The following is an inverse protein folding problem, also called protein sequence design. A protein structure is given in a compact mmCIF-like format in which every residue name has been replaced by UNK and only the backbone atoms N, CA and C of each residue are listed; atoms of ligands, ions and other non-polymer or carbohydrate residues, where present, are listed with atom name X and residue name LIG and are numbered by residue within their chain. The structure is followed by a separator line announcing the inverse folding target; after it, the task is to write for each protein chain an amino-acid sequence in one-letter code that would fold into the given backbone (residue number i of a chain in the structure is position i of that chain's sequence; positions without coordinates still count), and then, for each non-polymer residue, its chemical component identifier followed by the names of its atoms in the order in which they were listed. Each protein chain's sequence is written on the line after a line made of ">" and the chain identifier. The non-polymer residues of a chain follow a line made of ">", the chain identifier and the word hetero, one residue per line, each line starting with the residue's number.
data_IF_645244637086
#
_entry.id   IF_645244637086
#
_cell.length_a   1.000
_cell.length_b   1.000
_cell.length_c   1.000
_cell.angle_alpha   90.00
_cell.angle_beta   90.00
_cell.angle_gamma   90.00
#
_symmetry.space_group_name_H-M   'P 1'
#
loop_
_entity.id
_entity.type
_entity.pdbx_description
1 polymer ?
#
# COMPACT_ATOMS: atom_id res chain seq x y z
N UNK A 1 -23.08 -29.10 20.58
CA UNK A 1 -24.36 -28.01 20.72
C UNK A 1 -23.20 -26.46 20.08
N UNK A 2 -23.55 -26.25 19.60
CA UNK A 2 -22.83 -24.93 19.12
C UNK A 2 -23.48 -23.54 20.37
N UNK A 3 -22.37 -22.76 20.81
CA UNK A 3 -22.76 -21.88 21.77
C UNK A 3 -22.36 -20.11 21.09
N UNK A 4 -22.92 -19.62 20.70
CA UNK A 4 -23.15 -18.18 20.84
C UNK A 4 -21.97 -17.14 21.59
N UNK A 5 -20.89 -16.56 21.33
CA UNK A 5 -19.68 -16.24 21.72
C UNK A 5 -19.67 -14.83 21.24
N UNK A 6 -19.89 -13.87 20.24
CA UNK A 6 -19.86 -12.93 20.15
C UNK A 6 -21.90 -12.87 19.37
N UNK A 7 -22.35 -11.57 19.92
CA UNK A 7 -23.57 -10.68 18.47
C UNK A 7 -23.08 -9.60 18.25
N UNK A 8 -23.42 -9.11 16.88
CA UNK A 8 -23.28 -7.63 16.12
C UNK A 8 -21.59 -7.01 16.13
N UNK A 9 -20.93 -8.50 15.46
CA UNK A 9 -19.38 -8.41 15.15
C UNK A 9 -19.94 -8.23 13.40
N UNK A 10 -19.16 -6.71 13.37
CA UNK A 10 -19.43 -6.48 11.76
C UNK A 10 -17.61 -7.58 11.23
N UNK A 11 -16.54 -6.88 12.47
CA UNK A 11 -15.63 -7.80 11.25
C UNK A 11 -14.90 -8.81 12.41
N UNK A 12 -14.92 -9.92 12.12
CA UNK A 12 -14.32 -11.18 12.81
C UNK A 12 -12.59 -11.24 12.12
N UNK A 13 -11.67 -10.99 13.03
CA UNK A 13 -10.33 -10.91 12.61
C UNK A 13 -9.70 -12.53 12.59
N UNK A 14 -8.96 -12.98 12.47
CA UNK A 14 -8.04 -14.35 12.23
C UNK A 14 -8.30 -14.98 13.85
N UNK A 15 -8.88 -16.20 14.20
CA UNK A 15 -8.57 -16.93 15.09
C UNK A 15 -6.70 -17.14 15.59
N UNK A 16 -6.13 -17.66 16.73
CA UNK A 16 -5.04 -18.13 17.01
C UNK A 16 -4.78 -19.08 16.47
N UNK A 17 -3.59 -19.83 15.77
CA UNK A 17 -3.21 -21.26 15.26
C UNK A 17 -3.61 -22.51 16.22
N UNK A 18 -3.71 -22.25 17.49
CA UNK A 18 -3.91 -23.14 18.44
C UNK A 18 -5.62 -22.90 19.12
N UNK A 19 -6.42 -22.05 18.42
CA UNK A 19 -7.90 -21.97 18.55
C UNK A 19 -8.03 -21.70 19.78
N UNK A 20 -7.06 -21.03 20.76
CA UNK A 20 -7.63 -20.44 21.77
C UNK A 20 -8.26 -19.06 22.08
N UNK A 21 -7.97 -18.17 21.17
CA UNK A 21 -8.36 -17.03 20.84
C UNK A 21 -9.07 -16.99 19.77
N UNK A 22 -10.04 -15.40 19.88
CA UNK A 22 -10.45 -14.70 18.49
C UNK A 22 -10.49 -13.78 18.18
N UNK A 23 -10.40 -12.59 17.44
CA UNK A 23 -9.76 -11.66 17.32
C UNK A 23 -11.35 -10.55 16.63
N UNK A 24 -11.35 -9.97 17.47
CA UNK A 24 -12.64 -8.68 16.12
C UNK A 24 -12.05 -7.39 16.84
N UNK A 25 -13.40 -6.56 15.80
CA UNK A 25 -13.27 -5.03 16.00
C UNK A 25 -14.79 -4.76 16.32
N UNK A 26 -14.99 -4.30 17.81
CA UNK A 26 -15.90 -3.85 18.38
C UNK A 26 -15.29 -1.96 18.76
N UNK A 27 -16.52 -0.62 18.07
CA UNK A 27 -15.70 0.35 18.67
C UNK A 27 -14.82 1.09 18.40
N UNK A 28 -14.12 0.29 16.82
CA UNK A 28 -13.10 0.69 16.34
C UNK A 28 -11.55 0.40 16.91
N UNK A 29 -11.89 -0.31 18.01
CA UNK A 29 -10.66 -1.01 18.76
C UNK A 29 -10.41 -3.05 18.65
N UNK A 30 -9.43 -3.09 18.56
CA UNK A 30 -9.16 -4.44 18.20
C UNK A 30 -9.21 -5.20 19.76
N UNK A 31 -10.02 -5.99 19.71
CA UNK A 31 -10.28 -6.90 21.08
C UNK A 31 -10.20 -8.33 20.64
N UNK A 32 -10.06 -9.34 21.76
CA UNK A 32 -9.52 -10.61 22.22
C UNK A 32 -11.08 -11.65 23.17
N UNK A 33 -11.15 -12.73 22.52
CA UNK A 33 -12.15 -13.54 23.22
C UNK A 33 -11.34 -15.00 23.30
N UNK A 34 -11.03 -15.04 24.67
CA UNK A 34 -10.50 -16.39 24.95
C UNK A 34 -11.64 -17.60 24.67
N UNK A 35 -11.19 -18.47 24.29
CA UNK A 35 -12.48 -19.61 23.97
C UNK A 35 -13.11 -20.44 25.27
N UNK A 36 -12.11 -20.80 25.63
CA UNK A 36 -12.27 -21.70 27.06
C UNK A 36 -12.75 -21.04 27.77
N UNK A 37 -13.04 -19.51 28.30
CA UNK A 37 -14.01 -19.31 30.03
C UNK A 37 -14.10 -18.18 29.12
N UNK A 38 -14.47 -17.40 27.90
CA UNK A 38 -14.91 -16.31 27.36
C UNK A 38 -14.71 -15.26 27.84
N UNK A 39 -13.48 -15.10 28.44
CA UNK A 39 -12.80 -13.36 29.06
C UNK A 39 -12.49 -12.93 27.91
N UNK A 40 -12.35 -11.84 27.47
CA UNK A 40 -12.58 -10.61 26.40
C UNK A 40 -11.71 -9.89 27.14
N UNK A 41 -10.82 -9.35 26.04
CA UNK A 41 -9.63 -8.23 26.31
C UNK A 41 -9.75 -7.57 24.74
N UNK A 42 -9.62 -5.61 25.39
CA UNK A 42 -9.61 -4.67 24.53
C UNK A 42 -7.66 -4.84 24.29
N UNK A 43 -7.57 -4.98 23.19
CA UNK A 43 -5.64 -5.16 22.97
C UNK A 43 -5.21 -3.75 22.57
N UNK A 44 -6.13 -2.56 21.74
CA UNK A 44 -5.73 -1.53 21.08
C UNK A 44 -6.13 -0.33 21.79
N UNK A 45 -7.47 -0.25 23.04
CA UNK A 45 -8.30 0.48 23.55
C UNK A 45 -7.13 1.39 24.58
N UNK A 46 -5.79 1.29 24.66
CA UNK A 46 -5.13 2.22 25.43
C UNK A 46 -3.80 2.59 24.58
N UNK A 47 -4.02 2.49 23.41
CA UNK A 47 -2.99 3.34 22.20
C UNK A 47 -3.78 3.88 21.66
N UNK A 48 -2.78 5.01 21.45
CA UNK A 48 -2.96 6.42 20.90
C UNK A 48 -2.59 6.59 20.03
N UNK A 49 -3.87 5.45 18.73
CA UNK A 49 -3.37 5.21 17.26
C UNK A 49 -4.52 4.14 17.01
N UNK A 50 -4.90 4.51 15.53
CA UNK A 50 -6.09 3.80 15.12
C UNK A 50 -5.97 2.30 14.19
N UNK A 51 -6.23 1.18 14.55
CA UNK A 51 -6.57 0.06 14.23
C UNK A 51 -7.18 -0.03 12.86
N UNK A 52 -8.10 0.63 12.55
CA UNK A 52 -9.05 0.55 11.63
C UNK A 52 -9.30 2.11 10.88
N UNK A 53 -9.30 1.68 9.61
CA UNK A 53 -9.07 3.10 8.35
C UNK A 53 -10.41 4.04 8.81
N UNK A 54 -9.45 5.50 9.36
CA UNK A 54 -10.27 6.51 9.37
C UNK A 54 -10.11 6.97 8.65
N UNK A 55 -9.40 6.94 7.33
CA UNK A 55 -9.92 7.75 6.01
C UNK A 55 -10.58 7.11 5.03
N UNK A 56 -11.72 5.84 5.63
CA UNK A 56 -12.88 4.88 5.00
C UNK A 56 -13.73 6.36 4.62
N UNK A 57 -13.93 6.46 3.17
CA UNK A 57 -14.79 7.38 2.83
C UNK A 57 -16.17 7.09 2.97
N UNK A 58 -16.54 5.83 3.56
CA UNK A 58 -17.74 5.17 3.05
C UNK A 58 -18.99 5.37 4.45
N UNK A 59 -20.07 5.35 4.35
CA UNK A 59 -21.16 5.58 5.30
C UNK A 59 -21.29 4.56 6.28
N UNK A 60 -19.73 3.65 6.43
CA UNK A 60 -19.82 2.43 7.53
C UNK A 60 -19.74 3.14 8.96
N UNK A 61 -20.48 2.70 9.88
CA UNK A 61 -19.99 3.21 11.49
C UNK A 61 -18.94 2.69 12.09
N UNK A 62 -18.50 1.10 11.94
CA UNK A 62 -17.52 0.56 12.02
C UNK A 62 -17.07 0.14 11.25
N UNK A 63 -15.51 1.20 10.84
CA UNK A 63 -14.68 1.24 10.19
C UNK A 63 -13.50 0.22 9.68
N UNK A 64 -12.95 -0.49 8.39
CA UNK A 64 -12.41 -1.67 8.44
C UNK A 64 -11.43 -1.45 8.84
N UNK A 65 -10.67 -2.94 9.78
CA UNK A 65 -9.15 -2.75 9.98
C UNK A 65 -8.70 -2.85 9.17
N UNK A 66 -7.27 -2.03 9.32
CA UNK A 66 -6.02 -2.20 8.64
C UNK A 66 -5.47 -3.72 8.51
N UNK A 67 -6.10 -4.88 9.29
CA UNK A 67 -5.02 -6.37 9.12
C UNK A 67 -6.31 -7.10 9.60
N UNK A 68 -6.37 -8.56 9.34
CA UNK A 68 -7.21 -9.31 9.77
C UNK A 68 -6.18 -10.09 10.66
N UNK A 69 -4.95 -9.44 11.57
CA UNK A 69 -4.29 -10.27 12.15
C UNK A 69 -3.37 -11.44 12.39
N UNK A 70 -1.81 -11.15 11.64
CA UNK A 70 -1.05 -12.04 11.88
C UNK A 70 -0.33 -12.78 12.82
N UNK A 71 -0.58 -14.07 12.99
CA UNK A 71 -0.27 -14.60 14.45
C UNK A 71 1.29 -15.49 14.33
N UNK A 72 1.46 -15.54 15.52
CA UNK A 72 2.91 -16.30 15.90
C UNK A 72 2.58 -17.60 15.80
N UNK A 73 2.89 -18.29 15.58
CA UNK A 73 2.94 -19.97 15.43
C UNK A 73 2.46 -20.23 16.91
N UNK A 74 3.39 -19.94 17.72
CA UNK A 74 3.26 -20.67 18.55
C UNK A 74 1.96 -19.69 19.70
N UNK A 75 0.78 -18.80 19.06
CA UNK A 75 -0.03 -18.31 19.52
C UNK A 75 0.40 -17.44 20.87
N UNK A 76 1.76 -16.93 20.78
CA UNK A 76 2.25 -15.95 22.07
C UNK A 76 1.31 -14.66 21.91
N UNK A 77 1.34 -14.36 20.26
CA UNK A 77 1.45 -12.75 20.16
C UNK A 77 0.53 -13.27 18.72
N UNK A 78 0.02 -11.68 18.20
CA UNK A 78 -0.40 -11.26 16.89
C UNK A 78 0.14 -10.13 16.61
N UNK A 79 0.21 -9.70 14.91
CA UNK A 79 0.49 -8.85 14.61
C UNK A 79 -0.58 -8.23 14.01
N UNK A 80 -0.47 -7.17 14.53
CA UNK A 80 -2.07 -5.58 14.00
C UNK A 80 -1.07 -4.49 13.45
N UNK A 81 -1.81 -4.06 12.76
CA UNK A 81 -1.23 -2.80 11.77
C UNK A 81 -2.12 -1.75 12.18
N UNK A 82 -1.95 -0.51 12.78
CA UNK A 82 -2.58 0.98 12.50
C UNK A 82 -1.51 1.33 11.06
N UNK A 83 -2.46 2.72 10.66
CA UNK A 83 -2.06 2.87 9.52
C UNK A 83 -0.41 2.68 8.65
N UNK A 84 0.34 3.17 9.75
CA UNK A 84 1.43 3.35 9.24
C UNK A 84 2.48 1.83 9.55
N UNK A 85 2.07 1.24 10.88
CA UNK A 85 2.97 0.94 11.80
C UNK A 85 2.40 -0.72 12.15
N UNK A 86 3.24 -1.70 12.59
CA UNK A 86 3.40 -3.31 12.84
C UNK A 86 3.16 -2.91 14.46
N UNK A 87 2.42 -3.62 15.03
CA UNK A 87 2.16 -3.77 16.65
C UNK A 87 2.43 -5.09 16.91
N UNK A 88 2.98 -5.99 18.04
CA UNK A 88 3.45 -7.24 18.22
C UNK A 88 2.28 -6.99 19.50
N UNK A 89 1.24 -7.66 19.83
CA UNK A 89 0.29 -7.83 20.82
C UNK A 89 0.17 -9.17 21.33
N UNK A 90 -0.11 -9.45 22.67
CA UNK A 90 -0.30 -11.11 23.28
C UNK A 90 -1.66 -10.72 23.39
N UNK A 91 -2.25 -11.90 22.90
CA UNK A 91 -3.76 -12.15 23.10
C UNK A 91 -4.41 -11.78 24.17
N UNK A 92 -4.00 -11.81 25.47
CA UNK A 92 -4.40 -11.87 26.93
C UNK A 92 -3.99 -10.16 27.07
N UNK A 93 -3.32 -9.55 26.46
CA UNK A 93 -3.36 -7.94 26.99
C UNK A 93 -1.82 -7.98 27.74
N UNK A 94 -0.94 -8.78 27.79
CA UNK A 94 -0.24 -8.92 29.35
C UNK A 94 0.77 -7.88 28.32
N UNK A 95 0.95 -7.91 26.92
CA UNK A 95 2.50 -7.28 26.40
C UNK A 95 2.12 -6.47 24.99
N UNK A 96 2.62 -5.69 24.87
CA UNK A 96 2.18 -4.66 23.51
C UNK A 96 3.66 -4.38 22.92
N UNK A 97 4.00 -4.13 21.44
CA UNK A 97 5.68 -3.38 21.07
C UNK A 97 5.50 -3.08 19.86
N UNK A 98 5.31 -1.69 19.93
CA UNK A 98 5.65 -1.30 18.82
C UNK A 98 6.76 -1.65 17.75
N UNK A 99 7.05 -2.39 16.29
CA UNK A 99 7.56 -2.76 16.03
C UNK A 99 8.37 -2.31 14.93
N UNK A 100 7.84 -0.92 14.54
CA UNK A 100 8.12 -0.24 13.26
C UNK A 100 7.69 1.24 13.88
N UNK A 101 8.64 2.23 13.39
CA UNK A 101 8.26 3.75 13.25
C UNK A 101 8.32 4.18 11.63
N UNK A 102 7.16 4.29 11.22
CA UNK A 102 6.06 5.31 9.81
C UNK A 102 5.77 6.14 9.60
N UNK A 103 5.02 6.43 10.57
CA UNK A 103 4.11 7.59 11.33
C UNK A 103 4.32 8.61 10.88
N UNK A 104 5.56 8.98 11.24
CA UNK A 104 6.36 10.18 10.85
C UNK A 104 7.09 10.31 9.51
N UNK A 105 7.46 9.48 9.04
CA UNK A 105 7.77 9.50 7.49
C UNK A 105 7.17 9.29 6.69
N UNK A 106 5.97 9.02 6.88
CA UNK A 106 4.54 8.40 6.21
C UNK A 106 4.93 7.06 5.56
N UNK A 107 5.83 5.92 6.03
CA UNK A 107 5.70 4.97 5.48
C UNK A 107 5.19 3.73 6.20
N UNK A 108 4.86 3.11 5.11
CA UNK A 108 3.71 2.09 5.46
C UNK A 108 4.55 0.87 5.68
N UNK A 109 4.61 -0.15 6.44
CA UNK A 109 5.05 -1.59 6.84
C UNK A 109 3.76 -2.09 7.00
N UNK A 110 4.09 -3.52 6.43
CA UNK A 110 3.42 -4.79 6.20
C UNK A 110 3.86 -5.61 5.77
N UNK A 111 3.82 -6.94 6.56
CA UNK A 111 3.87 -8.46 6.47
C UNK A 111 4.18 -8.61 5.14
N UNK A 112 5.29 -9.09 4.32
CA UNK A 112 5.94 -9.43 3.04
C UNK A 112 5.41 -10.93 3.42
N UNK A 113 5.17 -11.52 2.05
CA UNK A 113 4.71 -12.79 1.48
C UNK A 113 5.98 -13.54 1.49
N UNK A 114 7.26 -13.00 1.66
CA UNK A 114 8.24 -14.07 1.67
C UNK A 114 8.34 -14.83 3.37
N UNK A 115 7.45 -14.84 4.42
CA UNK A 115 7.66 -14.93 5.67
C UNK A 115 6.71 -16.28 5.70
N UNK A 116 6.20 -16.66 4.95
CA UNK A 116 5.07 -17.64 4.92
C UNK A 116 5.75 -19.05 3.97
N UNK A 117 5.93 -19.90 4.40
CA UNK A 117 6.51 -21.26 4.31
C UNK A 117 4.83 -22.04 4.05
N UNK A 118 4.84 -23.07 2.96
CA UNK A 118 3.57 -23.48 2.85
C UNK A 118 3.40 -24.70 4.22
N UNK A 119 4.34 -24.83 4.52
CA UNK A 119 3.75 -25.29 6.11
C UNK A 119 4.11 -24.65 7.21
N UNK A 120 3.32 -23.44 7.10
CA UNK A 120 3.45 -22.11 8.01
C UNK A 120 1.74 -22.00 8.12
N UNK A 121 1.22 -22.64 7.66
CA UNK A 121 -0.45 -22.51 8.08
C UNK A 121 -0.56 -20.81 7.70
N UNK A 122 0.03 -20.33 7.83
CA UNK A 122 -0.45 -18.58 7.56
C UNK A 122 -0.08 -18.00 8.92
N UNK A 123 0.97 -18.70 9.64
CA UNK A 123 1.70 -18.15 10.61
C UNK A 123 3.20 -18.08 10.81
N UNK A 124 3.60 -17.00 11.40
CA UNK A 124 5.02 -16.19 11.45
C UNK A 124 5.64 -17.32 13.10
N UNK A 125 7.25 -18.23 12.05
CA UNK A 125 7.31 -18.68 13.43
C UNK A 125 8.53 -17.38 13.49
N UNK A 126 8.47 -16.93 15.35
CA UNK A 126 9.11 -16.11 15.74
C UNK A 126 11.08 -16.19 15.80
N UNK A 127 11.29 -17.35 15.57
CA UNK A 127 12.83 -17.98 15.47
C UNK A 127 13.96 -17.19 14.18
N UNK A 128 12.41 -17.09 12.99
CA UNK A 128 13.26 -16.46 11.61
C UNK A 128 13.05 -14.57 11.47
N UNK A 129 13.80 -14.53 11.11
CA UNK A 129 13.96 -13.11 10.49
C UNK A 129 12.51 -12.30 9.99
N UNK A 130 11.81 -11.36 10.18
CA UNK A 130 10.90 -11.03 9.61
C UNK A 130 11.00 -9.72 8.35
N UNK A 131 10.38 -10.58 7.02
CA UNK A 131 10.65 -9.59 5.86
C UNK A 131 9.37 -8.46 5.92
N UNK A 132 9.68 -6.89 5.68
CA UNK A 132 8.69 -6.10 5.89
C UNK A 132 8.17 -5.17 4.68
N UNK A 133 7.29 -5.29 3.76
CA UNK A 133 7.09 -4.49 2.71
C UNK A 133 7.05 -3.02 3.13
N UNK A 134 7.81 -1.97 2.57
CA UNK A 134 7.88 -0.76 3.04
C UNK A 134 6.95 0.00 1.63
N UNK A 135 6.11 0.74 1.79
CA UNK A 135 6.03 1.97 1.28
C UNK A 135 5.50 3.48 1.42
N UNK A 136 5.98 4.72 0.81
CA UNK A 136 6.02 5.71 1.03
C UNK A 136 4.50 6.75 0.71
N UNK A 137 4.07 6.94 1.92
CA UNK A 137 2.29 7.09 0.97
C UNK A 137 2.74 8.89 0.71
N UNK A 138 3.58 9.27 0.56
CA UNK A 138 3.76 10.70 -0.07
C UNK A 138 4.95 10.52 -1.50
N UNK A 139 5.98 9.43 -1.08
CA UNK A 139 6.55 9.19 -2.30
C UNK A 139 7.07 8.49 -3.22
N UNK A 140 5.67 7.59 -2.93
CA UNK A 140 5.04 6.52 -4.12
C UNK A 140 6.83 5.04 -3.74
N UNK A 141 7.32 5.71 -3.49
CA UNK A 141 8.77 4.51 -3.64
C UNK A 141 8.28 3.55 -2.28
N UNK A 142 8.96 2.58 -3.14
CA UNK A 142 8.72 1.23 -2.33
C UNK A 142 9.55 -0.19 -2.50
N UNK A 143 9.21 -0.68 -1.19
CA UNK A 143 10.42 -2.08 -1.12
C UNK A 143 10.32 -2.91 0.26
N UNK A 144 11.89 -3.33 0.48
CA UNK A 144 11.63 -4.13 1.55
C UNK A 144 12.37 -3.76 2.88
N UNK A 145 12.16 -4.30 3.78
CA UNK A 145 13.01 -4.13 4.89
C UNK A 145 13.01 -5.66 5.70
N UNK A 146 13.59 -5.81 7.24
CA UNK A 146 13.69 -6.94 7.52
C UNK A 146 14.12 -6.92 9.25
N UNK A 147 13.63 -7.13 10.31
CA UNK A 147 13.87 -7.49 11.60
C UNK A 147 13.91 -8.63 12.41
N UNK A 148 14.41 -8.84 12.97
CA UNK A 148 14.10 -10.22 13.99
C UNK A 148 13.34 -10.22 14.93
N UNK A 149 12.51 -10.97 15.54
CA UNK A 149 12.00 -11.09 16.73
C UNK A 149 12.10 -11.51 18.56
N UNK A 150 12.99 -12.63 17.91
CA UNK A 150 13.88 -13.03 19.07
C UNK A 150 15.15 -12.87 19.13
N UNK A 151 15.45 -13.38 20.12
CA UNK A 151 14.93 -13.20 21.82
C UNK A 151 13.63 -11.66 21.80
N UNK A 152 14.71 -11.01 21.54
CA UNK A 152 13.31 -9.74 21.61
C UNK A 152 13.58 -9.11 20.27
N UNK A 153 12.69 -7.80 19.62
CA UNK A 153 12.30 -7.44 18.57
C UNK A 153 13.40 -6.27 18.51
N UNK A 154 14.25 -6.79 17.24
CA UNK A 154 15.27 -5.54 17.01
C UNK A 154 14.77 -4.50 15.96
N UNK A 155 15.46 -3.66 15.39
CA UNK A 155 15.67 -2.51 14.62
C UNK A 155 14.95 -3.07 13.70
N UNK A 156 14.31 -2.18 12.84
CA UNK A 156 14.13 -2.62 10.95
C UNK A 156 14.90 -2.13 10.41
N UNK A 157 15.97 -2.77 9.56
CA UNK A 157 16.98 -2.69 8.42
C UNK A 157 16.32 -2.59 7.43
N UNK A 158 16.29 -1.72 6.90
CA UNK A 158 16.01 -1.65 5.34
C UNK A 158 16.94 -2.03 4.35
N UNK A 159 16.45 -2.73 3.69
CA UNK A 159 16.85 -3.51 2.40
C UNK A 159 16.88 -2.85 1.24
N UNK A 160 15.93 -3.09 0.11
CA UNK A 160 15.45 -2.32 -0.48
C UNK A 160 14.56 -1.02 -0.12
N UNK A 161 14.51 0.45 -1.45
CA UNK A 161 14.16 1.50 -1.22
C UNK A 161 13.86 1.95 -2.61
N UNK A 162 12.90 2.35 -3.85
CA UNK A 162 13.12 2.44 -4.53
C UNK A 162 12.48 3.35 -5.27
N UNK A 163 12.92 4.47 -6.18
CA UNK A 163 11.56 5.15 -6.88
C UNK A 163 10.87 4.58 -8.03
N UNK A 164 10.54 3.11 -7.29
CA UNK A 164 9.84 2.33 -8.40
C UNK A 164 8.61 1.31 -7.59
N UNK A 165 7.34 0.94 -8.32
CA UNK A 165 6.90 0.22 -7.83
C UNK A 165 7.10 -1.70 -7.59
N UNK A 166 8.04 -1.96 -6.54
CA UNK A 166 8.82 -2.93 -5.96
C UNK A 166 7.91 -3.95 -5.15
N UNK A 167 7.52 -5.47 -5.96
CA UNK A 167 6.18 -5.86 -5.69
C UNK A 167 6.66 -7.83 -5.47
N UNK A 168 6.02 -8.54 -4.94
CA UNK A 168 5.87 -9.76 -5.04
C UNK A 168 7.50 -9.90 -4.45
N UNK A 169 7.92 -9.84 -2.95
CA UNK A 169 9.28 -10.53 -2.62
C UNK A 169 9.01 -12.42 -1.83
N UNK A 170 9.18 -13.11 -2.96
CA UNK A 170 9.45 -13.93 -2.70
C UNK A 170 10.83 -14.62 -1.99
N UNK A 171 10.78 -16.07 -1.28
CA UNK A 171 11.86 -16.31 -1.34
C UNK A 171 12.18 -18.03 -1.65
N UNK A 172 13.27 -18.12 -1.80
CA UNK A 172 13.21 -19.53 -2.56
C UNK A 172 13.40 -20.32 -1.08
N UNK A 173 12.32 -21.70 -0.85
CA UNK A 173 12.50 -23.16 0.03
C UNK A 173 13.87 -23.30 0.51
N UNK A 174 14.87 -23.46 -0.17
CA UNK A 174 15.84 -24.38 0.20
C UNK A 174 17.18 -23.59 -0.18
N UNK A 175 16.83 -22.32 -0.36
CA UNK A 175 18.22 -21.40 -0.93
C UNK A 175 18.42 -20.00 -0.09
N UNK A 176 18.99 -19.07 0.27
CA UNK A 176 19.23 -17.46 0.72
C UNK A 176 18.97 -16.49 -0.88
N UNK A 177 17.91 -16.95 -1.59
CA UNK A 177 17.88 -16.75 -2.71
C UNK A 177 16.06 -15.46 -2.56
N UNK A 178 16.02 -14.68 -3.21
CA UNK A 178 14.41 -13.55 -3.25
C UNK A 178 14.50 -13.63 -4.80
N UNK A 179 13.26 -13.67 -4.67
CA UNK A 179 12.94 -13.18 -6.19
C UNK A 179 11.90 -11.71 -6.04
N UNK A 180 11.76 -10.85 -6.74
CA UNK A 180 10.83 -9.73 -6.70
C UNK A 180 10.23 -9.09 -8.15
N UNK A 181 9.78 -7.99 -8.15
CA UNK A 181 9.19 -7.99 -9.39
C UNK A 181 9.76 -6.03 -9.08
N UNK A 182 9.78 -5.44 -10.29
CA UNK A 182 9.95 -4.38 -9.81
C UNK A 182 9.41 -3.73 -11.77
N UNK A 183 8.82 -2.59 -11.52
CA UNK A 183 8.30 -1.47 -12.40
C UNK A 183 8.00 -0.16 -11.99
N UNK A 184 8.02 0.87 -13.57
CA UNK A 184 8.02 2.26 -13.55
C UNK A 184 7.33 2.02 -14.49
N UNK A 185 6.70 3.52 -14.87
CA UNK A 185 6.07 3.51 -16.34
C UNK A 185 5.94 3.78 -17.79
N UNK A 186 7.73 3.99 -17.51
CA UNK A 186 8.45 3.78 -18.24
C UNK A 186 9.22 2.39 -18.29
N UNK A 187 9.32 1.40 -16.99
CA UNK A 187 9.85 0.21 -17.28
C UNK A 187 9.26 -1.04 -17.16
N UNK A 188 8.98 -1.85 -18.01
CA UNK A 188 8.28 -2.94 -18.09
C UNK A 188 8.35 -3.53 -16.72
N UNK A 189 7.55 -4.24 -16.19
CA UNK A 189 7.31 -5.17 -14.66
C UNK A 189 8.40 -6.34 -15.20
N UNK A 190 9.44 -6.56 -14.60
CA UNK A 190 10.21 -7.56 -14.67
C UNK A 190 10.87 -8.32 -13.42
N UNK A 191 11.13 -9.62 -13.51
CA UNK A 191 11.78 -10.74 -12.62
C UNK A 191 12.89 -10.05 -11.90
N UNK A 192 13.08 -10.23 -10.60
CA UNK A 192 14.53 -9.85 -10.42
C UNK A 192 15.24 -10.86 -9.14
N UNK A 193 16.09 -11.35 -9.08
CA UNK A 193 16.55 -12.08 -8.48
C UNK A 193 18.25 -11.10 -7.50
N UNK A 194 17.94 -11.73 -6.22
CA UNK A 194 18.33 -11.07 -5.34
C UNK A 194 19.32 -12.11 -4.11
N UNK A 195 20.23 -11.89 -3.47
CA UNK A 195 20.50 -12.44 -2.15
C UNK A 195 19.63 -11.84 -1.08
N UNK A 196 19.77 -12.14 0.42
CA UNK A 196 19.35 -11.91 1.50
C UNK A 196 19.51 -10.57 1.81
N UNK A 197 20.42 -10.00 1.38
CA UNK A 197 20.03 -8.34 1.90
C UNK A 197 19.64 -7.16 0.67
N UNK A 198 19.14 -8.43 -0.15
CA UNK A 198 18.25 -7.95 -1.12
C UNK A 198 19.19 -6.55 -2.50
N UNK A 199 20.83 -6.14 -1.96
CA UNK A 199 21.23 -5.27 -2.73
C UNK A 199 21.12 -5.97 -4.30
N UNK A 200 21.45 -4.72 -5.27
CA UNK A 200 21.65 -5.27 -6.20
C UNK A 200 20.84 -5.89 -7.20
N UNK A 201 19.64 -5.85 -7.20
CA UNK A 201 18.86 -7.21 -7.17
C UNK A 201 19.16 -7.45 -9.13
N UNK A 202 19.51 -8.74 -9.55
CA UNK A 202 19.78 -8.85 -10.96
C UNK A 202 18.46 -8.97 -12.05
N UNK A 203 17.98 -8.47 -12.94
CA UNK A 203 16.89 -8.65 -13.84
C UNK A 203 17.60 -10.05 -14.17
N UNK A 204 16.42 -10.69 -14.37
CA UNK A 204 16.61 -12.25 -15.12
C UNK A 204 15.50 -12.22 -16.54
N UNK A 205 14.22 -11.46 -16.39
CA UNK A 205 13.37 -11.15 -17.67
C UNK A 205 14.06 -10.16 -18.33
N UNK A 206 13.47 -9.99 -19.60
CA UNK A 206 12.96 -8.91 -20.42
C UNK A 206 11.48 -9.02 -21.13
N UNK A 207 10.29 -8.76 -20.29
CA UNK A 207 9.29 -8.86 -20.37
C UNK A 207 8.54 -8.35 -21.81
N UNK A 208 9.10 -7.45 -21.84
CA UNK A 208 8.67 -6.32 -23.11
C UNK A 208 9.64 -5.56 -23.62
N UNK A 209 10.03 -6.50 -24.24
CA UNK A 209 11.71 -6.22 -24.94
C UNK A 209 11.00 -5.30 -26.50
N UNK A 210 10.35 -5.33 -27.31
CA UNK A 210 9.86 -4.63 -28.36
C UNK A 210 9.66 -3.10 -28.05
N UNK A 211 9.02 -2.54 -26.53
CA UNK A 211 9.26 -1.39 -25.53
C UNK A 211 10.63 -0.49 -26.33
N UNK A 212 11.63 -1.16 -26.29
CA UNK A 212 12.90 -0.46 -26.99
C UNK A 212 12.52 0.78 -28.21
N UNK A 213 11.55 0.03 -29.54
CA UNK A 213 11.14 0.25 -30.64
C UNK A 213 10.37 1.36 -30.63
N UNK A 214 10.20 1.86 -29.19
CA UNK A 214 8.63 3.00 -29.49
C UNK A 214 9.15 4.05 -27.93
N UNK A 215 8.67 5.16 -28.40
CA UNK A 215 8.69 6.33 -27.32
C UNK A 215 7.66 6.11 -26.35
N UNK A 216 8.50 6.21 -24.69
CA UNK A 216 7.60 5.71 -24.02
C UNK A 216 7.20 7.16 -22.98
N UNK A 217 6.03 7.15 -22.29
CA UNK A 217 6.04 8.73 -21.07
C UNK A 217 6.12 7.88 -19.71
N UNK A 218 7.77 8.91 -19.02
CA UNK A 218 7.30 9.07 -17.76
C UNK A 218 6.49 9.26 -16.80
N UNK A 219 6.51 9.33 -15.66
CA UNK A 219 5.35 9.72 -14.77
C UNK A 219 6.10 10.48 -13.70
N UNK A 220 5.20 11.47 -13.17
CA UNK A 220 5.59 12.36 -12.33
C UNK A 220 4.68 12.76 -11.32
N UNK A 221 4.89 12.71 -9.61
CA UNK A 221 3.98 13.40 -8.67
C UNK A 221 3.24 14.82 -8.62
N UNK A 222 2.39 15.17 -8.99
CA UNK A 222 2.03 16.44 -8.56
C UNK A 222 1.52 16.91 -7.12
N UNK A 223 2.00 17.31 -6.24
CA UNK A 223 1.62 17.58 -4.68
C UNK A 223 0.64 18.26 -5.20
N UNK A 224 -0.54 18.81 -4.63
CA UNK A 224 -1.70 20.16 -4.24
C UNK A 224 -2.41 19.72 -2.96
N UNK A 225 -3.46 20.92 -3.07
CA UNK A 225 -3.85 20.72 -2.01
C UNK A 225 -5.58 21.46 -2.29
N UNK A 226 -6.35 20.60 -1.79
CA UNK A 226 -7.83 20.85 -2.33
C UNK A 226 -8.38 21.75 -1.53
N UNK A 227 -9.83 22.77 -1.45
CA UNK A 227 -10.24 23.83 -1.62
C UNK A 227 -10.51 23.42 0.29
N UNK A 228 -10.50 22.40 1.03
CA UNK A 228 -10.84 22.65 2.22
C UNK A 228 -9.85 22.42 2.71
N UNK A 229 -8.01 22.71 2.16
CA UNK A 229 -6.91 22.11 3.08
C UNK A 229 -6.47 21.03 3.21
N UNK A 230 -6.91 19.72 2.46
CA UNK A 230 -6.75 18.25 2.25
C UNK A 230 -5.45 18.39 1.72
N UNK A 231 -4.19 18.00 1.94
CA UNK A 231 -2.77 17.83 1.01
C UNK A 231 -3.31 16.31 0.02
N UNK A 232 -3.22 16.41 -0.99
CA UNK A 232 -3.20 15.35 -2.02
C UNK A 232 -2.10 15.43 -2.83
N UNK A 233 -2.21 14.27 -3.84
CA UNK A 233 -1.13 14.11 -4.81
C UNK A 233 -2.09 13.49 -6.42
N UNK A 234 -1.18 13.63 -7.43
CA UNK A 234 -1.56 12.89 -8.28
C UNK A 234 -0.81 12.32 -9.09
N UNK A 235 -0.63 11.43 -10.09
CA UNK A 235 0.37 11.20 -10.91
C UNK A 235 0.13 11.47 -12.24
N UNK A 236 1.05 12.68 -12.92
CA UNK A 236 1.59 13.11 -14.22
C UNK A 236 2.32 12.51 -15.06
N UNK A 237 1.55 11.49 -16.07
CA UNK A 237 2.30 11.06 -17.49
C UNK A 237 2.43 11.78 -18.19
N UNK A 238 4.10 11.87 -18.72
CA UNK A 238 3.94 12.96 -19.94
C UNK A 238 3.78 12.56 -21.42
N UNK A 239 3.57 13.13 -22.01
CA UNK A 239 3.97 12.85 -23.81
C UNK A 239 4.93 11.71 -23.75
N UNK A 240 5.18 11.11 -24.56
CA UNK A 240 6.16 9.75 -24.94
C UNK A 240 7.01 10.70 -25.41
N UNK A 241 6.63 11.95 -26.53
CA UNK A 241 7.83 12.45 -27.36
C UNK A 241 8.19 13.89 -26.32
N UNK A 242 7.82 13.92 -25.36
CA UNK A 242 7.60 15.34 -24.64
C UNK A 242 9.09 16.41 -24.83
N UNK A 243 8.77 17.64 -25.61
CA UNK A 243 9.80 18.49 -25.24
C UNK A 243 9.70 19.85 -24.68
N UNK A 244 10.89 20.06 -23.97
CA UNK A 244 10.52 21.45 -23.35
C UNK A 244 10.23 22.33 -24.14
N UNK A 245 9.66 23.48 -23.65
CA UNK A 245 9.34 24.75 -24.36
C UNK A 245 8.18 24.83 -25.22
N UNK A 246 7.78 23.54 -25.54
CA UNK A 246 6.44 23.02 -26.46
C UNK A 246 5.44 22.73 -24.86
N UNK A 247 3.87 22.88 -25.58
CA UNK A 247 2.44 22.82 -24.80
C UNK A 247 1.99 21.80 -25.25
N UNK A 248 1.59 20.97 -24.83
CA UNK A 248 0.39 19.38 -25.44
C UNK A 248 -1.02 20.10 -24.45
N UNK A 249 -1.74 19.44 -24.96
CA UNK A 249 -2.90 18.85 -24.77
C UNK A 249 -2.84 18.18 -23.32
N UNK A 250 -3.92 18.06 -22.58
CA UNK A 250 -3.57 16.95 -21.53
C UNK A 250 -5.50 16.77 -21.16
N UNK A 251 -5.18 14.77 -20.87
CA UNK A 251 -6.38 14.58 -20.50
C UNK A 251 -6.61 14.07 -19.02
N UNK A 252 -7.98 14.24 -18.22
CA UNK A 252 -7.79 14.13 -17.35
C UNK A 252 -8.60 12.73 -16.40
N UNK A 253 -7.81 12.17 -15.88
CA UNK A 253 -8.68 10.75 -15.12
C UNK A 253 -9.20 11.14 -13.57
N UNK A 254 -10.96 11.14 -13.63
CA UNK A 254 -10.92 11.42 -12.47
C UNK A 254 -11.34 10.13 -11.70
N UNK A 255 -10.73 9.38 -11.04
CA UNK A 255 -11.45 8.05 -10.11
C UNK A 255 -10.51 8.33 -8.90
N UNK A 256 -11.89 8.21 -7.40
CA UNK A 256 -10.77 7.81 -6.28
C UNK A 256 -9.36 8.20 -6.26
N UNK A 257 -8.73 7.80 -5.29
CA UNK A 257 -7.36 8.00 -5.58
C UNK A 257 -6.27 7.15 -6.67
N UNK A 258 -5.20 8.09 -6.95
CA UNK A 258 -4.72 7.49 -8.22
C UNK A 258 -3.40 7.69 -8.42
N UNK A 259 -2.40 8.26 -6.92
CA UNK A 259 -1.15 8.88 -6.75
C UNK A 259 -0.54 7.68 -6.82
N UNK A 260 -1.34 6.23 -6.61
CA UNK A 260 -0.33 5.46 -6.32
C UNK A 260 0.08 4.66 -7.30
N UNK A 261 -0.23 5.10 -8.60
CA UNK A 261 -0.30 4.22 -10.12
C UNK A 261 0.67 4.86 -10.75
N UNK A 262 1.26 5.90 -9.71
CA UNK A 262 2.89 6.84 -10.41
C UNK A 262 3.55 6.05 -11.27
N UNK A 263 4.13 4.34 -10.53
CA UNK A 263 5.24 3.69 -10.97
C UNK A 263 4.30 3.10 -11.86
N UNK A 264 3.08 2.56 -11.85
CA UNK A 264 2.26 1.31 -12.67
C UNK A 264 2.61 1.68 -14.20
N UNK A 265 2.83 0.49 -14.36
CA UNK A 265 3.80 -0.43 -15.82
C UNK A 265 2.27 -0.18 -16.31
N UNK A 266 1.72 0.39 -17.52
CA UNK A 266 0.91 -0.06 -18.46
C UNK A 266 0.49 0.13 -20.02
N UNK A 267 0.55 -1.16 -20.67
CA UNK A 267 0.76 -1.47 -22.30
C UNK A 267 -0.31 -1.61 -22.68
N UNK A 268 -0.37 -0.82 -23.91
CA UNK A 268 -1.57 -0.07 -24.90
C UNK A 268 -2.45 -1.18 -24.91
N UNK A 269 -3.65 -0.82 -24.88
CA UNK A 269 -5.35 -2.16 -24.83
C UNK A 269 -6.14 -1.59 -25.82
N UNK A 270 -6.47 -2.16 -26.54
CA UNK A 270 -8.07 -1.56 -27.46
C UNK A 270 -9.18 -1.98 -26.48
N UNK A 271 -8.75 -3.15 -25.19
CA UNK A 271 -10.17 -3.13 -24.31
C UNK A 271 -10.22 -2.07 -23.31
N UNK A 272 -9.16 -1.20 -23.09
CA UNK A 272 -9.16 -0.38 -21.73
C UNK A 272 -9.01 0.41 -22.69
N UNK A 273 -10.35 1.07 -22.99
CA UNK A 273 -10.18 2.93 -23.63
C UNK A 273 -9.60 4.27 -22.84
N UNK A 274 -9.70 3.86 -21.65
CA UNK A 274 -8.57 4.80 -20.46
C UNK A 274 -7.40 4.34 -20.24
N UNK A 275 -6.35 4.66 -21.22
CA UNK A 275 -4.86 3.83 -21.27
C UNK A 275 -4.17 5.07 -21.12
N UNK A 276 -3.24 5.18 -20.05
CA UNK A 276 -2.05 6.22 -19.99
C UNK A 276 -0.91 6.40 -21.02
N UNK A 277 -0.93 4.96 -21.61
CA UNK A 277 0.27 4.68 -22.60
C UNK A 277 -0.15 5.02 -23.90
N UNK A 278 -1.24 4.73 -24.05
CA UNK A 278 -1.96 4.97 -25.55
C UNK A 278 -1.92 6.51 -25.63
N UNK A 279 -2.57 7.00 -24.42
CA UNK A 279 -2.65 9.20 -24.49
C UNK A 279 -1.64 9.50 -24.57
N UNK A 280 -0.08 8.95 -23.49
CA UNK A 280 1.32 9.36 -23.51
C UNK A 280 1.61 9.45 -25.42
N UNK A 281 1.18 8.11 -25.92
CA UNK A 281 2.10 8.22 -26.84
C UNK A 281 1.13 9.12 -28.10
N UNK A 282 0.03 9.28 -28.17
CA UNK A 282 -0.57 10.39 -28.82
C UNK A 282 -0.48 11.68 -28.86
N UNK A 283 0.73 12.06 -27.33
CA UNK A 283 1.20 13.15 -27.24
C UNK A 283 0.14 13.93 -26.40
N UNK A 284 -0.38 13.40 -25.37
CA UNK A 284 -0.98 14.23 -24.33
C UNK A 284 -0.35 13.72 -23.01
N UNK A 285 -0.66 14.77 -22.02
CA UNK A 285 -0.55 14.87 -20.79
C UNK A 285 -1.51 13.85 -20.31
N UNK A 286 -1.68 13.01 -19.16
CA UNK A 286 -2.51 11.97 -18.51
C UNK A 286 -2.42 12.44 -17.59
N UNK A 287 -3.47 13.45 -16.28
CA UNK A 287 -2.92 13.34 -15.31
C UNK A 287 -4.49 13.13 -14.34
N UNK A 288 -3.65 12.14 -13.75
CA UNK A 288 -4.78 11.18 -12.71
C UNK A 288 -4.90 11.68 -11.06
N UNK A 289 -5.36 12.73 -10.76
CA UNK A 289 -5.22 13.65 -9.44
C UNK A 289 -6.14 12.25 -8.23
N UNK A 290 -6.06 12.43 -7.07
CA UNK A 290 -6.30 12.21 -5.97
C UNK A 290 -7.56 12.60 -5.51
N UNK A 291 -8.95 11.99 -5.36
CA UNK A 291 -10.39 12.42 -4.80
C UNK A 291 -10.53 12.05 -3.27
N UNK A 292 -10.13 13.02 -2.22
CA UNK A 292 -10.52 12.47 -1.21
C UNK A 292 -12.44 13.32 -0.87
N UNK A 293 -13.12 11.80 -1.10
CA UNK A 293 -14.40 12.69 -0.73
C UNK A 293 -14.94 12.72 0.45
N UNK A 294 -16.08 13.49 0.87
CA UNK A 294 -16.97 13.89 2.35
C UNK A 294 -18.62 12.37 1.69
N UNK A 295 -18.87 12.36 2.81
CA UNK A 295 -20.14 11.34 2.96
C UNK A 295 -21.18 12.51 2.36
N UNK A 296 -21.76 11.74 1.18
CA UNK A 296 -23.06 12.04 0.71
C UNK A 296 -22.55 13.41 -0.24
N UNK A 297 -21.22 13.39 -0.25
CA UNK A 297 -21.06 14.52 -1.76
C UNK A 297 -20.05 14.35 -2.60
N UNK A 298 -20.54 12.98 -3.00
CA UNK A 298 -19.19 12.97 -3.92
C UNK A 298 -18.78 13.61 -5.08
N UNK A 299 -20.02 14.75 -5.96
CA UNK A 299 -19.87 15.16 -6.92
C UNK A 299 -18.88 16.69 -6.54
N UNK A 300 -19.26 17.01 -5.31
CA UNK A 300 -18.94 18.37 -4.72
C UNK A 300 -17.55 17.83 -4.29
N UNK A 301 -16.98 16.74 -3.42
CA UNK A 301 -15.78 16.22 -3.46
C UNK A 301 -15.01 16.24 -4.69
N UNK A 302 -15.21 15.94 -5.69
CA UNK A 302 -14.82 15.81 -7.23
C UNK A 302 -14.23 17.07 -7.39
N UNK A 303 -15.42 18.04 -7.39
CA UNK A 303 -14.76 19.64 -8.41
C UNK A 303 -13.98 20.26 -7.33
N UNK A 304 -14.10 20.25 -5.87
CA UNK A 304 -13.43 20.75 -5.06
C UNK A 304 -11.98 20.37 -5.09
N UNK A 305 -11.60 18.70 -4.76
CA UNK A 305 -9.78 18.32 -5.51
C UNK A 305 -9.73 18.88 -6.95
N UNK A 306 -10.22 18.11 -7.62
CA UNK A 306 -9.74 17.97 -9.20
C UNK A 306 -9.55 19.62 -9.47
N UNK A 307 -9.98 20.84 -9.41
CA UNK A 307 -9.95 21.95 -10.02
C UNK A 307 -9.03 22.46 -9.24
N UNK A 308 -8.44 22.52 -8.45
CA UNK A 308 -6.56 23.26 -8.03
C UNK A 308 -6.20 22.37 -8.50
N UNK A 309 -6.34 20.49 -8.68
CA UNK A 309 -5.22 20.14 -8.86
C UNK A 309 -4.83 20.10 -10.61
N UNK A 310 -5.92 20.38 -11.34
CA UNK A 310 -5.75 20.97 -12.65
C UNK A 310 -4.97 22.20 -12.50
N UNK A 311 -5.37 23.43 -11.83
CA UNK A 311 -4.79 24.47 -11.83
C UNK A 311 -3.27 24.33 -11.51
N UNK A 312 -3.17 23.43 -10.78
CA UNK A 312 -1.54 23.15 -10.05
C UNK A 312 -0.65 22.51 -11.40
N UNK A 313 -1.43 21.61 -11.84
CA UNK A 313 -0.36 21.41 -13.50
C UNK A 313 -0.64 22.48 -14.75
N UNK A 314 -1.77 23.22 -14.95
CA UNK A 314 -1.50 24.21 -15.51
C UNK A 314 -0.34 25.46 -14.99
N UNK A 315 0.14 25.60 -13.66
CA UNK A 315 1.04 26.25 -13.57
C UNK A 315 2.22 26.34 -13.89
N UNK A 316 2.77 24.57 -14.53
CA UNK A 316 4.11 24.36 -14.60
C UNK A 316 4.28 24.72 -16.53
N UNK A 317 3.22 25.33 -16.91
CA UNK A 317 3.18 26.17 -18.57
C UNK A 317 3.47 25.07 -19.49
N UNK A 318 3.73 24.10 -19.20
CA UNK A 318 3.76 22.71 -19.90
C UNK A 318 2.46 22.31 -20.87
N UNK A 319 1.29 22.65 -20.36
CA UNK A 319 -0.34 22.36 -21.04
C UNK A 319 -0.85 23.54 -21.68
N UNK A 320 -1.51 23.04 -22.76
CA UNK A 320 -2.34 24.40 -23.40
C UNK A 320 -3.65 24.35 -22.27
N UNK A 321 -3.90 25.67 -22.05
CA UNK A 321 -5.27 25.67 -20.90
C UNK A 321 -6.52 25.68 -21.92
N UNK A 322 -6.59 25.40 -23.53
CA UNK A 322 -7.66 25.72 -24.08
C UNK A 322 -7.69 23.85 -24.51
N UNK A 323 -6.87 23.52 -23.84
CA UNK A 323 -7.10 21.85 -24.35
C UNK A 323 -7.06 20.85 -23.24
N UNK A 324 -7.47 21.15 -22.63
CA UNK A 324 -7.27 20.41 -21.08
C UNK A 324 -9.09 19.59 -21.69
N UNK A 325 -8.58 18.07 -21.74
CA UNK A 325 -10.53 17.46 -21.90
C UNK A 325 -10.46 16.54 -20.50
N UNK A 326 -11.10 15.61 -20.26
CA UNK A 326 -11.49 15.04 -18.98
C UNK A 326 -12.51 13.48 -19.13
#
# INVERSE_FOLDING_TARGET
>A
KRKRILKGVKFTLSPSPDGRFILYVRDGQVWSHQVKNGRQRNLTGRLETHFTDQEDDTLAVEKRPFSSGTWLKDSSAVLLYDRFDIWLIAPDGSRTVKLTDGGKSRIRHRISQANFREDDEGALDPARPLYLALYGDRTKKSGYGRLDLSPEPGPLQTLLWDDKMVLHLDRAEDAPVFSLTMERTELPRDLYVAGPELSNPRQVTKTNAFQEDFLWGRSELIDYENKNGVKLQGALTYPADYQEGRTYPMVVYIYEKRSQELHRYVTPSEKHPYNPAVFSAEGYFVFQPDIAYRPQEPGLSAVECVVPAVEKVLQTGMIDPKRVGL
#
